data_IF_427380073065
#
_entry.id   IF_427380073065
#
_cell.length_a   1.000
_cell.length_b   1.000
_cell.length_c   1.000
_cell.angle_alpha   90.00
_cell.angle_beta   90.00
_cell.angle_gamma   90.00
#
_symmetry.space_group_name_H-M   'P 1'
#
loop_
_entity.id
_entity.type
_entity.pdbx_description
1 polymer ?
#
# COMPACT_ATOMS: atom_id res chain seq x y z
N UNK A 1 12.12 -8.77 -22.38
CA UNK A 1 11.06 -9.62 -21.42
C UNK A 1 10.75 -11.08 -21.57
N UNK A 2 12.16 -11.81 -22.26
CA UNK A 2 11.82 -13.22 -22.22
C UNK A 2 13.04 -14.00 -21.64
N UNK A 3 13.63 -13.89 -20.70
CA UNK A 3 14.20 -14.13 -20.05
C UNK A 3 13.68 -14.75 -18.37
N UNK A 4 12.96 -14.51 -17.35
CA UNK A 4 12.53 -14.35 -16.46
C UNK A 4 11.57 -15.47 -15.81
N UNK A 5 10.89 -16.20 -16.74
CA UNK A 5 10.06 -17.57 -16.65
C UNK A 5 10.92 -18.55 -15.82
N UNK A 6 12.10 -18.81 -14.85
CA UNK A 6 12.19 -19.75 -14.40
C UNK A 6 10.91 -21.18 -14.60
N UNK A 7 11.70 -21.51 -15.18
CA UNK A 7 11.46 -23.22 -15.36
C UNK A 7 10.86 -23.69 -14.13
N UNK A 8 9.18 -23.39 -13.67
CA UNK A 8 8.67 -24.16 -12.62
C UNK A 8 8.80 -25.45 -12.89
N UNK A 9 9.37 -25.99 -11.50
CA UNK A 9 9.47 -27.48 -11.29
C UNK A 9 8.39 -27.69 -11.20
N UNK A 10 7.76 -28.78 -12.02
CA UNK A 10 6.43 -29.34 -12.09
C UNK A 10 6.30 -29.86 -10.48
N UNK A 11 5.08 -29.23 -10.27
CA UNK A 11 4.74 -29.72 -8.46
C UNK A 11 4.08 -31.11 -8.85
N UNK A 12 4.20 -32.29 -7.61
CA UNK A 12 3.61 -32.68 -7.80
C UNK A 12 2.53 -32.92 -8.01
N UNK A 13 1.53 -33.58 -8.99
CA UNK A 13 -0.26 -33.60 -9.10
C UNK A 13 -0.80 -33.58 -7.34
N UNK A 14 -0.71 -34.07 -6.61
CA UNK A 14 -1.22 -33.80 -5.44
C UNK A 14 -1.24 -32.67 -4.48
N UNK A 15 0.38 -31.95 -4.80
CA UNK A 15 0.09 -30.61 -4.29
C UNK A 15 -0.48 -29.26 -5.12
N UNK A 16 -0.21 -29.41 -6.60
CA UNK A 16 -0.88 -29.10 -7.38
C UNK A 16 -2.51 -28.32 -7.07
N UNK A 17 -3.00 -29.87 -6.79
CA UNK A 17 -3.94 -30.05 -6.95
C UNK A 17 -4.66 -29.15 -5.39
N UNK A 18 -4.10 -30.02 -4.10
CA UNK A 18 -4.30 -29.25 -3.13
C UNK A 18 -3.85 -27.82 -3.22
N UNK A 19 -3.21 -26.72 -3.66
CA UNK A 19 -2.92 -25.43 -4.17
C UNK A 19 -4.53 -24.96 -4.62
N UNK A 20 -4.78 -25.51 -6.30
CA UNK A 20 -5.37 -25.54 -6.93
C UNK A 20 -6.76 -25.09 -5.90
N UNK A 21 -7.69 -25.91 -4.62
CA UNK A 21 -8.38 -26.07 -4.26
C UNK A 21 -7.88 -24.78 -3.11
N UNK A 22 -6.87 -24.50 -2.31
CA UNK A 22 -6.59 -23.33 -1.55
C UNK A 22 -6.81 -22.22 -2.33
N UNK A 23 -6.83 -21.85 -3.29
CA UNK A 23 -6.95 -20.87 -4.29
C UNK A 23 -8.26 -20.13 -4.25
N UNK A 24 -8.80 -21.41 -4.68
CA UNK A 24 -10.61 -21.49 -5.33
C UNK A 24 -11.26 -21.24 -3.73
N UNK A 25 -10.48 -21.95 -2.50
CA UNK A 25 -11.30 -20.92 -1.40
C UNK A 25 -11.04 -19.83 -0.83
N UNK A 26 -9.80 -19.70 -1.35
CA UNK A 26 -8.95 -17.99 -0.51
C UNK A 26 -10.05 -16.81 -0.09
N UNK A 27 -10.97 -16.24 -0.50
CA UNK A 27 -11.67 -15.00 -0.46
C UNK A 27 -12.71 -15.71 0.85
N UNK A 28 -13.22 -17.31 0.96
CA UNK A 28 -13.81 -17.36 1.87
C UNK A 28 -12.56 -16.90 3.36
N UNK A 29 -11.81 -17.83 3.07
CA UNK A 29 -10.16 -17.71 4.10
C UNK A 29 -9.94 -15.95 4.82
N UNK A 30 -9.99 -15.52 4.00
CA UNK A 30 -9.32 -13.98 4.02
C UNK A 30 -10.68 -13.57 4.44
N UNK A 31 -12.38 -13.19 4.38
CA UNK A 31 -13.19 -13.32 4.85
C UNK A 31 -13.38 -13.50 6.51
N UNK A 32 -13.12 -15.07 6.31
CA UNK A 32 -12.80 -15.37 7.89
C UNK A 32 -12.17 -14.88 8.88
N UNK A 33 -11.04 -14.74 8.27
CA UNK A 33 -9.60 -14.32 8.94
C UNK A 33 -10.48 -12.19 9.53
N UNK A 34 -10.93 -11.77 8.42
CA UNK A 34 -11.51 -10.34 8.62
C UNK A 34 -12.89 -10.56 10.19
N UNK A 35 -13.52 -11.34 9.99
CA UNK A 35 -14.63 -11.93 10.73
C UNK A 35 -13.72 -11.97 12.23
N UNK A 36 -12.82 -13.01 12.59
CA UNK A 36 -12.04 -13.33 14.07
C UNK A 36 -11.23 -12.26 14.01
N UNK A 37 -10.79 -11.06 13.20
CA UNK A 37 -10.18 -10.29 13.62
C UNK A 37 -11.23 -8.94 14.11
N UNK A 38 -12.22 -9.05 13.56
CA UNK A 38 -13.71 -8.34 14.05
C UNK A 38 -14.18 -8.30 15.06
N UNK A 39 -14.06 -9.80 15.39
CA UNK A 39 -14.83 -10.12 16.76
C UNK A 39 -13.73 -10.17 17.84
N UNK A 40 -12.65 -10.02 17.66
CA UNK A 40 -11.38 -9.95 18.99
C UNK A 40 -10.71 -11.50 18.93
N UNK A 41 -11.44 -12.41 17.83
CA UNK A 41 -10.66 -13.94 18.47
C UNK A 41 -9.34 -13.71 18.00
N UNK A 42 -8.47 -13.15 16.88
CA UNK A 42 -7.52 -13.53 16.97
C UNK A 42 -6.32 -12.76 17.78
N UNK A 43 -7.02 -11.34 18.62
CA UNK A 43 -6.37 -10.91 19.75
C UNK A 43 -6.44 -11.53 21.02
N UNK A 44 -7.45 -12.53 21.40
CA UNK A 44 -7.95 -13.27 22.32
C UNK A 44 -6.72 -14.36 22.29
N UNK A 45 -6.47 -15.12 20.79
CA UNK A 45 -5.85 -16.02 20.67
C UNK A 45 -4.10 -15.97 20.79
N UNK A 46 -3.62 -14.58 20.29
CA UNK A 46 -2.69 -14.08 20.73
C UNK A 46 -2.16 -14.07 21.69
N UNK A 47 -3.09 -13.03 22.74
CA UNK A 47 -2.72 -13.15 24.43
C UNK A 47 -2.58 -14.31 24.74
N UNK A 48 -3.57 -15.44 24.66
CA UNK A 48 -3.19 -16.49 25.44
C UNK A 48 -1.83 -17.70 25.32
N UNK A 49 -1.13 -17.13 24.31
CA UNK A 49 0.23 -17.45 23.59
C UNK A 49 -0.14 -18.83 23.54
N UNK A 50 0.99 -19.94 23.71
CA UNK A 50 1.16 -21.13 23.18
C UNK A 50 0.21 -21.88 24.18
N UNK A 51 -0.28 -21.71 25.24
CA UNK A 51 -1.88 -21.97 26.19
C UNK A 51 -2.54 -22.05 25.98
N UNK A 52 -2.98 -21.05 24.80
CA UNK A 52 -3.80 -21.30 23.93
C UNK A 52 -5.57 -21.41 24.66
N UNK A 53 -6.74 -21.37 24.26
CA UNK A 53 -8.05 -21.09 24.71
C UNK A 53 -8.42 -21.97 24.70
N UNK A 54 -9.64 -22.98 25.20
CA UNK A 54 -11.00 -23.62 24.84
C UNK A 54 -11.56 -22.87 24.49
N UNK A 55 -12.78 -23.42 23.67
CA UNK A 55 -13.67 -22.72 22.91
C UNK A 55 -14.50 -21.99 23.29
N UNK A 56 -14.88 -22.32 24.58
CA UNK A 56 -16.26 -21.80 25.78
C UNK A 56 -15.09 -19.92 25.99
N UNK A 57 -13.38 -20.24 26.49
CA UNK A 57 -13.17 -19.44 26.87
C UNK A 57 -13.20 -18.33 25.87
N UNK A 58 -12.32 -18.81 24.66
CA UNK A 58 -12.41 -17.85 23.57
C UNK A 58 -14.43 -17.12 23.57
N UNK A 59 -15.05 -17.95 23.54
CA UNK A 59 -16.90 -17.29 23.14
C UNK A 59 -16.79 -16.39 24.70
N UNK A 60 -16.64 -16.73 25.80
CA UNK A 60 -16.30 -15.47 26.63
C UNK A 60 -15.82 -13.84 26.35
N UNK A 61 -14.88 -14.25 25.69
CA UNK A 61 -13.67 -13.11 25.36
C UNK A 61 -14.22 -12.26 23.72
N UNK A 62 -14.98 -12.93 22.95
CA UNK A 62 -15.55 -12.67 21.69
C UNK A 62 -16.98 -12.92 21.20
N UNK A 63 -17.84 -11.57 21.15
CA UNK A 63 -19.02 -11.16 20.48
C UNK A 63 -19.81 -12.17 19.93
N UNK A 64 -19.75 -13.92 19.83
CA UNK A 64 -19.83 -14.77 18.99
C UNK A 64 -20.99 -16.08 19.56
N UNK A 65 -21.06 -16.83 19.12
CA UNK A 65 -22.03 -18.04 19.55
C UNK A 65 -21.02 -19.14 19.23
N UNK A 66 -20.87 -20.29 19.83
CA UNK A 66 -19.81 -21.32 19.91
C UNK A 66 -20.03 -21.85 18.82
N UNK A 67 -20.84 -21.60 17.93
CA UNK A 67 -21.19 -22.29 16.38
C UNK A 67 -20.18 -21.23 14.97
N UNK A 68 -20.54 -19.79 15.73
CA UNK A 68 -19.58 -19.16 15.12
C UNK A 68 -18.35 -19.50 15.32
N UNK A 69 -17.72 -19.18 16.14
CA UNK A 69 -16.47 -19.55 16.99
C UNK A 69 -15.35 -20.50 16.03
N UNK A 70 -16.83 -21.98 16.20
CA UNK A 70 -16.10 -23.24 16.01
C UNK A 70 -15.89 -23.15 14.49
N UNK A 71 -16.85 -22.57 13.86
CA UNK A 71 -16.76 -22.66 12.23
C UNK A 71 -15.58 -21.70 11.92
N UNK A 72 -15.14 -20.39 12.59
CA UNK A 72 -14.14 -19.53 12.11
C UNK A 72 -12.69 -20.18 12.76
N UNK A 73 -12.65 -21.27 13.75
CA UNK A 73 -11.45 -21.71 14.07
C UNK A 73 -11.10 -22.50 13.20
N UNK A 74 -11.96 -23.31 12.62
CA UNK A 74 -12.30 -24.63 11.47
C UNK A 74 -11.21 -24.15 10.51
N UNK A 75 -11.79 -22.97 9.79
CA UNK A 75 -10.89 -22.23 9.02
C UNK A 75 -9.54 -22.05 9.18
N UNK A 76 -9.76 -21.17 10.18
CA UNK A 76 -8.25 -20.85 10.75
C UNK A 76 -7.04 -21.94 11.10
N UNK A 77 -7.76 -23.40 11.26
CA UNK A 77 -6.94 -24.36 11.73
C UNK A 77 -6.73 -24.92 10.53
N UNK A 78 -7.33 -25.35 9.48
CA UNK A 78 -7.17 -25.90 7.86
C UNK A 78 -5.87 -25.14 7.21
N UNK A 79 -6.33 -23.77 7.26
CA UNK A 79 -5.48 -22.85 6.46
C UNK A 79 -4.09 -22.76 7.31
N UNK A 80 -4.13 -23.27 8.61
CA UNK A 80 -2.51 -22.85 9.15
C UNK A 80 -2.29 -21.57 10.00
N UNK A 81 -2.96 -20.53 10.61
CA UNK A 81 -3.38 -19.75 10.61
C UNK A 81 -3.76 -20.30 12.46
N UNK A 82 -4.30 -20.99 12.84
CA UNK A 82 -4.43 -21.40 14.09
C UNK A 82 -3.83 -22.88 14.05
N UNK A 83 -4.30 -23.47 16.20
CA UNK A 83 -3.54 -25.05 15.74
C UNK A 83 -5.05 -25.08 17.12
N UNK A 84 -5.37 -27.16 17.09
CA UNK A 84 -5.45 -27.23 18.34
C UNK A 84 -5.21 -28.34 18.55
N UNK A 85 -4.42 -28.00 19.94
CA UNK A 85 -3.86 -29.47 20.61
C UNK A 85 -4.70 -30.65 21.23
N UNK A 86 -4.14 -31.64 21.89
CA UNK A 86 -4.98 -32.59 22.42
C UNK A 86 -5.84 -32.86 22.84
N UNK A 87 -6.05 -31.44 24.05
CA UNK A 87 -6.73 -31.35 24.62
C UNK A 87 -7.86 -30.47 24.42
N UNK A 88 -7.96 -30.12 22.91
CA UNK A 88 -8.97 -28.92 22.76
C UNK A 88 -9.12 -27.85 22.82
N UNK A 89 -7.73 -27.21 23.02
CA UNK A 89 -7.06 -25.57 23.24
C UNK A 89 -6.78 -24.86 21.80
N UNK A 90 -6.93 -24.02 21.26
CA UNK A 90 -6.38 -23.15 20.08
C UNK A 90 -5.32 -22.07 20.81
N UNK A 91 -4.76 -21.66 19.53
CA UNK A 91 -3.19 -21.42 19.79
C UNK A 91 -3.20 -20.55 17.96
N UNK A 92 -2.64 -19.61 18.29
CA UNK A 92 -1.77 -19.25 16.98
C UNK A 92 -0.50 -20.20 16.68
N UNK A 93 -0.81 -20.24 15.59
CA UNK A 93 0.68 -21.25 14.59
C UNK A 93 1.11 -19.26 13.96
N UNK A 94 2.80 -20.00 14.05
CA UNK A 94 4.15 -18.67 13.86
C UNK A 94 3.05 -17.62 12.63
N UNK A 95 2.24 -18.68 11.63
CA UNK A 95 1.20 -17.27 10.81
C UNK A 95 0.17 -16.87 11.04
N UNK A 96 -0.34 -17.16 12.04
CA UNK A 96 -1.54 -16.23 13.11
C UNK A 96 -0.78 -15.26 13.50
N UNK A 97 0.25 -15.70 14.23
CA UNK A 97 1.09 -14.55 14.94
C UNK A 97 1.93 -13.61 14.33
N UNK A 98 2.22 -13.77 13.00
CA UNK A 98 2.76 -12.84 12.28
C UNK A 98 1.41 -12.20 11.39
N UNK A 99 0.13 -12.92 11.13
CA UNK A 99 -0.87 -12.23 10.81
C UNK A 99 -1.23 -11.20 12.12
N UNK A 100 -1.34 -11.44 13.09
CA UNK A 100 -1.69 -10.34 14.22
C UNK A 100 -0.78 -9.33 14.77
N UNK A 101 0.88 -9.67 14.61
CA UNK A 101 1.92 -8.69 15.17
C UNK A 101 2.67 -7.96 14.36
N UNK A 102 2.76 -8.53 12.73
CA UNK A 102 3.56 -7.82 11.89
C UNK A 102 3.19 -6.63 11.12
N UNK A 103 3.64 -5.58 11.12
CA UNK A 103 3.12 -4.25 10.49
C UNK A 103 2.91 -4.14 9.18
N UNK A 104 3.43 -5.19 8.10
CA UNK A 104 3.40 -5.17 6.55
C UNK A 104 1.94 -6.07 6.67
N UNK A 105 2.57 -7.23 7.08
CA UNK A 105 0.80 -7.93 7.08
C UNK A 105 -0.33 -7.16 7.28
N UNK A 106 -0.27 -6.69 8.43
CA UNK A 106 -0.85 -6.07 8.60
C UNK A 106 -1.66 -4.74 8.44
N UNK A 107 -0.80 -4.15 7.30
CA UNK A 107 -1.22 -3.15 6.49
C UNK A 107 -2.23 -3.60 5.48
N UNK A 108 -1.05 -4.70 4.86
CA UNK A 108 -1.92 -5.26 3.77
C UNK A 108 -2.94 -5.87 3.59
N UNK A 109 -2.92 -6.35 4.84
CA UNK A 109 -4.66 -7.16 5.31
C UNK A 109 -5.67 -6.14 5.49
N UNK A 110 -5.44 -4.61 6.23
CA UNK A 110 -6.03 -3.79 6.20
C UNK A 110 -6.72 -3.43 5.02
N UNK A 111 -5.77 -3.13 3.84
CA UNK A 111 -5.94 -2.42 2.73
C UNK A 111 -6.58 -3.25 1.45
N UNK A 112 -6.62 -4.34 1.82
CA UNK A 112 -7.06 -5.48 1.35
C UNK A 112 -8.67 -5.26 1.58
N UNK A 113 -8.74 -5.47 2.46
CA UNK A 113 -9.98 -5.65 3.47
C UNK A 113 -10.89 -4.30 3.12
N UNK A 114 -10.48 -3.31 3.59
CA UNK A 114 -10.99 -1.97 3.46
C UNK A 114 -11.27 -1.20 2.33
N UNK A 115 -10.14 -1.34 1.57
CA UNK A 115 -10.22 -0.78 -0.06
C UNK A 115 -10.43 -1.57 -0.78
N UNK A 116 -10.15 -2.70 -1.24
CA UNK A 116 -9.76 -3.44 -1.97
C UNK A 116 -11.09 -4.26 -2.17
N UNK A 117 -11.23 -4.54 -1.09
CA UNK A 117 -12.10 -6.43 -0.96
C UNK A 117 -13.36 -6.19 -2.06
N UNK A 118 -13.74 -4.90 -2.04
CA UNK A 118 -15.45 -4.99 -2.04
C UNK A 118 -14.99 -4.93 -4.23
N UNK A 119 -14.55 -3.74 -4.24
CA UNK A 119 -14.72 -3.45 -5.45
C UNK A 119 -13.40 -4.56 -6.34
N UNK A 120 -13.03 -5.81 -5.81
CA UNK A 120 -12.46 -6.37 -6.86
C UNK A 120 -13.97 -7.38 -7.20
N UNK A 121 -14.74 -7.46 -7.15
CA UNK A 121 -15.58 -8.02 -7.87
C UNK A 121 -15.96 -7.20 -9.40
N UNK A 122 -15.63 -5.93 -9.56
CA UNK A 122 -15.15 -5.23 -11.12
C UNK A 122 -14.04 -5.84 -11.33
N UNK A 123 -13.13 -6.67 -11.29
CA UNK A 123 -11.80 -6.92 -11.46
C UNK A 123 -11.94 -7.36 -13.35
N UNK A 124 -12.72 -8.17 -13.75
CA UNK A 124 -13.14 -8.51 -14.86
C UNK A 124 -13.23 -7.43 -16.29
N UNK A 125 -14.31 -6.91 -15.62
CA UNK A 125 -14.99 -5.52 -16.32
C UNK A 125 -13.99 -4.36 -15.96
N UNK A 126 -12.85 -4.02 -15.16
CA UNK A 126 -11.82 -3.14 -15.20
C UNK A 126 -10.60 -3.65 -16.44
N UNK A 127 -10.73 -4.85 -16.45
CA UNK A 127 -9.47 -5.57 -17.55
C UNK A 127 -10.02 -5.11 -19.13
N UNK A 128 -11.40 -5.50 -19.22
CA UNK A 128 -12.25 -5.24 -20.47
C UNK A 128 -12.54 -3.90 -21.16
N UNK A 129 -12.65 -3.40 -19.94
CA UNK A 129 -12.98 -1.64 -20.17
C UNK A 129 -12.07 -0.79 -19.81
N UNK A 130 -10.71 -1.60 -19.77
CA UNK A 130 -9.48 -0.27 -19.12
C UNK A 130 -10.11 1.21 -18.75
N UNK A 131 -10.74 0.61 -17.31
CA UNK A 131 -10.93 1.85 -16.38
C UNK A 131 -11.45 0.76 -15.02
N UNK A 132 -10.97 1.55 -13.83
CA UNK A 132 -11.19 0.67 -12.68
C UNK A 132 -12.44 1.16 -12.29
N UNK A 133 -13.44 -0.36 -13.23
CA UNK A 133 -14.38 -0.16 -12.57
C UNK A 133 -15.13 -0.51 -11.35
N UNK A 134 -14.14 -1.32 -10.19
CA UNK A 134 -14.58 -1.99 -8.63
C UNK A 134 -14.81 -0.38 -8.02
N UNK A 135 -14.06 0.56 -8.69
CA UNK A 135 -13.77 2.53 -7.92
C UNK A 135 -15.35 2.87 -7.58
N UNK A 136 -16.37 2.18 -8.57
CA UNK A 136 -17.69 2.30 -8.32
C UNK A 136 -18.61 2.16 -6.96
N UNK A 137 -17.64 1.25 -6.03
CA UNK A 137 -18.30 1.15 -4.62
C UNK A 137 -18.29 2.21 -3.51
N UNK A 138 -17.10 2.94 -3.97
CA UNK A 138 -16.81 4.52 -3.42
C UNK A 138 -17.34 5.37 -4.15
N UNK A 139 -16.89 5.36 -4.93
CA UNK A 139 -17.53 6.28 -6.15
C UNK A 139 -17.33 6.40 -7.32
N UNK A 140 -18.23 7.47 -8.36
CA UNK A 140 -18.01 7.27 -10.18
C UNK A 140 -16.68 7.80 -10.35
N UNK A 141 -15.26 7.52 -10.42
CA UNK A 141 -14.37 8.50 -10.45
C UNK A 141 -13.36 7.69 -11.78
N UNK A 142 -12.68 8.30 -12.46
CA UNK A 142 -11.87 7.65 -13.63
C UNK A 142 -10.71 7.15 -12.76
N UNK A 143 -10.30 8.08 -11.50
CA UNK A 143 -9.21 6.83 -10.66
C UNK A 143 -9.25 7.34 -9.20
N UNK A 144 -9.09 6.47 -8.21
CA UNK A 144 -8.76 6.78 -7.18
C UNK A 144 -8.64 8.46 -6.38
N UNK A 145 -7.76 9.17 -7.20
CA UNK A 145 -7.06 10.31 -6.61
C UNK A 145 -8.41 11.16 -6.39
N UNK A 146 -8.94 11.56 -7.24
CA UNK A 146 -9.90 12.47 -7.11
C UNK A 146 -11.15 11.66 -5.63
N UNK A 147 -11.23 11.18 -4.94
CA UNK A 147 -11.89 10.54 -4.25
C UNK A 147 -11.24 10.20 -3.02
N UNK A 148 -9.54 10.12 -2.90
CA UNK A 148 -8.93 9.67 -1.61
C UNK A 148 -9.48 10.56 -0.03
N UNK A 149 -10.03 12.05 -0.10
CA UNK A 149 -10.37 12.60 0.59
C UNK A 149 -11.88 11.98 0.89
N UNK A 150 -12.63 11.25 -0.41
CA UNK A 150 -14.20 11.08 -0.15
C UNK A 150 -14.00 9.84 0.51
N UNK A 151 -13.10 8.72 0.21
CA UNK A 151 -13.57 7.28 1.42
C UNK A 151 -13.96 7.61 2.66
N UNK A 152 -14.78 6.80 3.21
CA UNK A 152 -15.25 6.17 4.32
C UNK A 152 -13.74 6.04 5.13
N UNK A 153 -14.18 6.74 6.39
CA UNK A 153 -13.12 6.52 7.64
C UNK A 153 -12.43 5.75 7.30
N UNK A 154 -12.12 4.57 7.89
CA UNK A 154 -11.70 2.93 7.69
C UNK A 154 -11.05 2.87 6.09
N UNK A 155 -11.71 3.08 5.03
CA UNK A 155 -11.05 3.18 3.85
C UNK A 155 -9.97 4.09 3.89
N UNK A 156 -10.32 5.39 4.23
CA UNK A 156 -9.65 6.17 4.02
C UNK A 156 -8.04 5.89 5.02
N UNK A 157 -8.42 5.73 5.98
CA UNK A 157 -7.24 5.38 6.84
C UNK A 157 -6.25 4.42 6.64
N UNK A 158 -6.54 3.33 6.24
CA UNK A 158 -6.13 1.86 5.45
C UNK A 158 -5.57 2.53 4.48
N UNK A 159 -6.13 3.15 3.25
CA UNK A 159 -5.45 3.90 2.16
C UNK A 159 -4.26 4.76 2.48
N UNK A 160 -4.13 5.67 3.31
CA UNK A 160 -3.13 6.17 4.28
C UNK A 160 -2.10 5.71 4.04
N UNK A 161 -2.52 4.47 5.23
CA UNK A 161 -1.63 3.47 5.90
C UNK A 161 -0.50 2.55 4.75
N UNK A 162 -1.59 2.14 3.65
CA UNK A 162 -0.29 1.49 3.24
C UNK A 162 0.69 2.54 2.02
N UNK A 163 -0.35 3.64 1.26
CA UNK A 163 0.26 4.21 0.94
C UNK A 163 1.71 4.83 1.39
N UNK A 164 1.59 5.48 2.82
CA UNK A 164 2.98 5.87 3.44
C UNK A 164 4.12 4.97 3.58
N UNK A 165 3.60 3.65 4.33
CA UNK A 165 4.27 2.88 4.96
C UNK A 165 5.54 2.22 3.88
N UNK A 166 5.24 2.18 2.19
CA UNK A 166 6.23 1.47 1.67
C UNK A 166 7.11 2.51 0.94
N UNK A 167 6.78 3.87 1.39
CA UNK A 167 7.18 5.12 0.42
C UNK A 167 8.23 5.37 1.95
N UNK A 168 7.73 5.72 3.44
CA UNK A 168 8.61 6.11 4.49
C UNK A 168 9.58 5.05 5.08
N UNK A 169 9.68 4.23 4.76
CA UNK A 169 11.14 3.03 5.02
C UNK A 169 12.00 2.99 4.06
N UNK A 170 11.38 3.40 2.81
CA UNK A 170 12.95 3.78 1.32
C UNK A 170 13.64 5.15 1.78
N UNK A 171 12.88 6.07 2.32
CA UNK A 171 13.22 7.41 1.97
C UNK A 171 14.66 7.85 3.38
N UNK A 172 15.06 7.28 4.36
CA UNK A 172 16.55 7.13 4.85
C UNK A 172 17.69 6.38 3.81
N UNK A 173 16.90 5.79 3.39
CA UNK A 173 17.92 5.05 2.35
C UNK A 173 18.28 5.77 0.56
N UNK A 174 16.86 6.42 0.54
CA UNK A 174 16.90 7.42 -1.01
C UNK A 174 17.83 8.46 -0.61
N UNK A 175 17.30 9.36 0.84
CA UNK A 175 18.41 10.34 0.83
C UNK A 175 19.59 10.83 0.50
N UNK A 176 20.53 9.64 1.16
CA UNK A 176 21.69 10.06 1.07
C UNK A 176 22.35 9.47 -0.69
N UNK A 177 21.62 9.16 -1.13
CA UNK A 177 21.52 8.54 -2.64
C UNK A 177 21.20 9.94 -3.52
N UNK A 178 20.09 10.71 -3.07
CA UNK A 178 19.86 12.02 -3.84
C UNK A 178 20.30 12.89 -3.78
N UNK A 179 20.95 13.10 -2.28
CA UNK A 179 21.83 14.47 -2.06
C UNK A 179 23.08 14.49 -1.53
N UNK A 180 23.63 13.92 -2.64
CA UNK A 180 25.48 13.98 -2.90
C UNK A 180 25.87 14.87 -3.52
N UNK A 181 27.04 15.68 -3.39
CA UNK A 181 27.67 16.98 -3.62
C UNK A 181 27.24 17.60 -4.79
N UNK A 182 26.75 19.11 -3.93
CA UNK A 182 26.40 19.80 -4.79
C UNK A 182 24.50 19.87 -4.99
N UNK A 183 23.70 18.96 -4.98
CA UNK A 183 22.38 18.71 -4.95
C UNK A 183 21.38 19.10 -3.72
N UNK A 184 21.32 20.68 -3.92
CA UNK A 184 20.53 21.54 -2.56
C UNK A 184 19.07 21.62 -2.61
N UNK A 185 18.63 20.99 -4.24
CA UNK A 185 17.20 21.48 -4.72
C UNK A 185 16.37 19.94 -5.35
N UNK A 186 15.13 20.00 -5.56
CA UNK A 186 14.44 18.75 -5.92
C UNK A 186 13.22 18.92 -5.95
N UNK A 187 13.14 18.30 -7.39
CA UNK A 187 11.28 18.43 -7.71
C UNK A 187 10.81 17.49 -7.21
N UNK A 188 9.73 17.35 -6.55
CA UNK A 188 9.08 16.25 -6.10
C UNK A 188 7.43 16.11 -7.01
N UNK A 189 7.85 14.99 -7.60
CA UNK A 189 6.41 14.77 -8.63
C UNK A 189 5.51 13.60 -8.14
N UNK A 190 4.10 14.07 -7.60
CA UNK A 190 3.11 12.84 -6.66
C UNK A 190 3.66 13.23 -5.64
N UNK A 191 4.02 14.60 -4.82
CA UNK A 191 4.32 14.18 -3.83
C UNK A 191 3.30 14.48 -2.48
N UNK A 192 2.44 13.96 -3.00
CA UNK A 192 0.88 13.49 -2.09
C UNK A 192 0.66 14.73 -0.59
N UNK A 193 1.60 14.08 0.37
CA UNK A 193 0.74 14.80 1.36
C UNK A 193 2.35 15.58 2.31
N UNK A 194 3.43 15.61 1.17
CA UNK A 194 4.49 16.20 1.69
C UNK A 194 5.48 15.84 2.03
N UNK A 195 5.24 14.49 2.76
CA UNK A 195 6.53 13.59 3.52
C UNK A 195 7.95 13.31 2.81
N UNK A 196 8.13 13.20 1.44
CA UNK A 196 9.28 13.24 0.84
C UNK A 196 10.05 14.82 1.35
N UNK A 197 9.27 15.77 0.82
CA UNK A 197 9.77 17.16 1.33
C UNK A 197 10.00 17.45 3.09
N UNK A 198 9.21 16.70 3.43
CA UNK A 198 9.93 16.83 5.27
C UNK A 198 10.26 16.09 5.46
N UNK A 199 10.80 14.77 4.71
CA UNK A 199 12.30 13.98 4.98
C UNK A 199 13.45 15.16 4.42
N UNK A 200 13.55 15.37 3.38
CA UNK A 200 14.36 16.07 2.50
C UNK A 200 14.64 17.40 3.57
N UNK A 201 13.79 18.66 3.81
CA UNK A 201 14.08 19.50 5.07
C UNK A 201 14.53 19.00 6.03
N UNK A 202 14.53 17.88 6.86
CA UNK A 202 14.58 17.27 8.15
C UNK A 202 15.98 16.65 7.95
N UNK A 203 16.44 16.10 6.69
CA UNK A 203 17.57 16.09 6.22
C UNK A 203 19.23 16.44 6.31
N UNK A 204 18.92 17.72 5.80
CA UNK A 204 19.77 19.22 6.00
C UNK A 204 18.78 20.82 5.65
N UNK A 205 19.38 21.39 6.26
CA UNK A 205 18.60 22.75 6.51
C UNK A 205 18.54 23.70 5.24
N UNK A 206 19.40 23.08 4.33
CA UNK A 206 20.04 24.43 3.01
C UNK A 206 19.22 23.59 2.24
N UNK A 207 17.96 22.24 2.20
CA UNK A 207 17.47 21.66 0.88
C UNK A 207 16.14 22.83 0.66
N UNK A 208 15.67 22.51 -1.01
CA UNK A 208 14.67 23.47 -0.89
C UNK A 208 13.78 22.33 -1.84
N UNK A 209 12.47 22.23 -1.80
CA UNK A 209 11.80 21.28 -2.35
C UNK A 209 10.13 21.88 -3.54
N UNK A 210 10.54 21.36 -4.51
CA UNK A 210 9.52 21.97 -5.21
C UNK A 210 8.44 20.55 -5.64
N UNK A 211 7.36 21.19 -5.16
CA UNK A 211 6.26 20.07 -4.94
C UNK A 211 5.21 20.03 -6.25
N UNK A 212 5.29 19.18 -7.79
CA UNK A 212 4.26 18.61 -8.31
C UNK A 212 3.01 17.99 -8.10
N UNK A 213 1.80 18.16 -7.88
CA UNK A 213 0.46 17.63 -7.80
C UNK A 213 -1.11 18.27 -7.84
N UNK A 214 -1.44 17.56 -8.21
CA UNK A 214 -3.00 17.92 -7.84
C UNK A 214 -3.17 19.29 -7.20
N UNK A 215 -4.20 19.81 -7.35
CA UNK A 215 -4.62 21.47 -6.49
C UNK A 215 -4.72 20.86 -5.02
N UNK A 216 -5.57 19.90 -5.05
CA UNK A 216 -6.10 19.47 -3.17
C UNK A 216 -4.51 18.87 -2.60
N UNK A 217 -3.91 18.02 -3.25
CA UNK A 217 -2.95 17.90 -2.82
C UNK A 217 -1.78 18.66 -2.27
N UNK A 218 -1.45 19.65 -3.22
CA UNK A 218 -0.53 20.96 -3.38
C UNK A 218 -1.32 21.90 -1.82
N UNK A 219 -2.52 22.05 -1.59
CA UNK A 219 -3.22 23.13 -0.57
C UNK A 219 -2.39 21.95 0.67
N UNK A 220 -3.08 20.57 0.99
CA UNK A 220 -2.70 20.04 1.89
C UNK A 220 -0.81 20.09 2.25
N UNK A 221 -0.06 20.37 1.20
CA UNK A 221 0.91 19.94 1.32
C UNK A 221 1.18 21.74 2.08
N UNK A 222 0.73 22.43 1.39
CA UNK A 222 1.34 24.16 1.65
C UNK A 222 0.77 24.23 3.08
N UNK A 223 -0.16 23.45 3.75
CA UNK A 223 -1.11 23.51 4.97
C UNK A 223 0.05 22.96 6.11
N UNK A 224 0.39 21.62 5.66
CA UNK A 224 1.70 20.85 6.75
C UNK A 224 2.71 21.51 6.61
N UNK A 225 2.99 22.15 5.40
CA UNK A 225 4.46 22.92 5.73
C UNK A 225 4.46 24.31 6.46
N UNK A 226 3.63 25.16 6.13
CA UNK A 226 2.97 25.92 7.29
C UNK A 226 2.94 25.56 9.00
N UNK A 227 2.37 24.74 9.34
CA UNK A 227 2.49 24.26 10.16
C UNK A 227 3.56 23.73 11.12
N UNK A 228 4.23 23.40 10.19
CA UNK A 228 5.79 22.63 10.70
C UNK A 228 6.73 23.58 10.52
N UNK A 229 6.66 25.03 9.96
CA UNK A 229 7.53 25.96 9.45
C UNK A 229 8.84 25.88 8.16
N UNK A 230 7.92 25.03 7.38
CA UNK A 230 8.78 24.65 6.22
C UNK A 230 8.30 25.46 4.97
N UNK A 231 7.61 26.56 4.97
CA UNK A 231 6.60 26.98 4.30
C UNK A 231 7.89 28.17 3.20
N UNK A 232 8.88 28.55 3.82
CA UNK A 232 9.98 28.80 3.04
C UNK A 232 11.00 28.15 2.38
N UNK A 233 10.95 26.95 2.48
CA UNK A 233 12.05 25.67 1.67
C UNK A 233 10.95 24.82 0.96
N UNK A 234 9.59 24.80 0.71
CA UNK A 234 9.03 23.92 0.19
C UNK A 234 7.60 24.67 -0.48
N UNK A 235 7.99 24.70 -2.22
CA UNK A 235 6.85 25.40 -2.62
C UNK A 235 6.25 24.62 -3.45
N UNK A 236 4.54 24.55 -3.96
CA UNK A 236 3.50 24.06 -4.65
C UNK A 236 3.78 24.58 -6.12
N UNK A 237 3.15 23.45 -6.84
CA UNK A 237 2.80 23.73 -8.40
C UNK A 237 1.86 22.83 -8.41
N UNK A 238 0.70 23.27 -8.27
CA UNK A 238 -0.85 22.66 -8.53
C UNK A 238 -0.74 22.20 -10.18
N UNK A 239 -0.98 21.13 -10.53
CA UNK A 239 -1.28 20.34 -11.97
C UNK A 239 -1.70 18.99 -11.89
N UNK A 240 -2.50 18.95 -13.02
CA UNK A 240 -2.88 17.19 -13.34
C UNK A 240 -1.31 17.26 -14.34
N UNK A 241 -0.01 16.45 -14.04
CA UNK A 241 0.28 15.49 -15.08
C UNK A 241 -0.25 15.19 -16.05
N UNK A 242 -1.41 14.84 -16.09
CA UNK A 242 -1.87 14.52 -17.48
C UNK A 242 -2.52 15.48 -18.51
N UNK A 243 -2.47 16.40 -18.21
CA UNK A 243 -3.04 17.73 -18.80
C UNK A 243 -1.83 18.19 -20.02
N UNK A 244 -2.44 18.71 -21.11
CA UNK A 244 -1.08 18.92 -22.29
C UNK A 244 -0.59 20.21 -21.56
N UNK A 245 -0.32 20.98 -20.52
CA UNK A 245 0.64 21.34 -19.82
C UNK A 245 1.88 21.20 -19.65
N UNK A 246 3.00 22.05 -20.15
CA UNK A 246 4.29 21.66 -19.67
C UNK A 246 4.57 21.91 -17.85
N UNK A 247 5.83 20.97 -17.86
CA UNK A 247 5.94 21.26 -16.09
C UNK A 247 6.33 22.71 -16.07
N UNK A 248 5.99 22.95 -14.59
CA UNK A 248 7.06 24.39 -14.80
C UNK A 248 8.17 23.81 -14.22
N UNK A 249 9.26 24.82 -14.87
CA UNK A 249 10.35 24.73 -14.33
C UNK A 249 10.94 25.44 -12.86
N UNK A 250 11.41 24.43 -12.67
CA UNK A 250 11.64 25.10 -11.10
C UNK A 250 13.16 24.88 -10.61
N UNK A 251 13.81 24.63 -11.83
CA UNK A 251 15.44 25.01 -11.39
C UNK A 251 16.15 24.01 -10.57
N UNK A 252 15.49 23.37 -10.23
CA UNK A 252 16.19 22.05 -9.07
C UNK A 252 16.88 21.71 -10.27
N UNK A 253 18.09 20.66 -9.42
CA UNK A 253 19.37 19.98 -9.57
C UNK A 253 18.77 18.28 -9.31
N UNK A 254 17.79 18.19 -8.97
CA UNK A 254 17.41 16.62 -8.96
C UNK A 254 15.35 16.58 -8.68
N UNK A 255 15.22 15.46 -9.56
CA UNK A 255 13.74 15.29 -9.73
C UNK A 255 13.23 14.52 -8.97
N UNK A 256 12.50 14.06 -8.48
CA UNK A 256 12.06 12.71 -7.90
C UNK A 256 10.70 11.93 -8.36
N UNK A 257 10.38 10.55 -8.30
CA UNK A 257 9.24 10.12 -8.64
C UNK A 257 9.48 8.87 -7.36
N UNK A 258 8.39 8.77 -6.73
CA UNK A 258 8.51 7.63 -6.03
C UNK A 258 6.50 7.24 -5.92
N UNK A 259 6.41 6.07 -6.38
CA UNK A 259 5.37 4.73 -6.72
C UNK A 259 4.32 6.00 -7.17
N UNK A 260 4.41 6.46 -8.05
CA UNK A 260 3.71 7.14 -9.30
C UNK A 260 3.53 6.98 -10.26
N UNK A 261 4.77 6.75 -11.04
CA UNK A 261 4.85 6.06 -12.44
C UNK A 261 4.12 5.03 -12.75
N UNK A 262 3.81 4.02 -11.62
CA UNK A 262 2.65 2.86 -11.30
C UNK A 262 1.07 3.20 -11.65
N UNK A 263 1.32 4.15 -11.43
CA UNK A 263 -0.56 4.92 -11.94
C UNK A 263 -0.99 5.00 -13.14
N UNK A 264 -0.09 4.81 -13.55
CA UNK A 264 -0.26 5.15 -15.43
C UNK A 264 0.13 4.14 -16.11
N UNK A 265 -0.11 4.48 -17.77
CA UNK A 265 -0.50 3.38 -18.58
C UNK A 265 1.35 3.80 -19.33
N UNK A 266 1.14 2.82 -19.94
CA UNK A 266 2.73 2.99 -20.39
C UNK A 266 3.16 3.95 -21.56
N UNK A 267 2.15 4.92 -22.01
CA UNK A 267 1.61 5.75 -23.28
C UNK A 267 1.59 6.94 -22.22
N UNK A 268 1.07 7.16 -21.01
CA UNK A 268 0.69 8.17 -20.12
C UNK A 268 2.37 8.42 -19.76
N UNK A 269 2.70 7.12 -18.89
CA UNK A 269 4.69 7.35 -18.48
C UNK A 269 5.37 8.19 -19.22
N UNK A 270 5.55 7.72 -20.72
CA UNK A 270 6.12 7.94 -21.81
C UNK A 270 5.96 9.82 -21.75
N UNK A 271 4.77 10.23 -21.81
CA UNK A 271 4.48 11.37 -21.54
C UNK A 271 4.69 12.55 -20.82
N UNK A 272 4.48 11.70 -19.26
CA UNK A 272 5.47 12.01 -17.99
C UNK A 272 6.54 12.73 -18.11
N UNK A 273 7.62 11.61 -18.62
CA UNK A 273 8.50 11.84 -18.38
C UNK A 273 9.42 12.43 -19.82
N UNK A 274 8.73 12.31 -20.89
CA UNK A 274 8.87 13.54 -22.03
C UNK A 274 8.34 15.30 -21.13
N UNK A 275 7.66 15.20 -20.30
CA UNK A 275 7.18 16.67 -19.94
C UNK A 275 8.48 17.35 -18.64
N UNK A 276 8.93 15.96 -18.14
CA UNK A 276 9.72 15.98 -17.10
C UNK A 276 11.13 16.37 -17.76
N UNK A 277 11.57 15.51 -18.95
CA UNK A 277 12.71 15.83 -19.42
C UNK A 277 12.80 17.61 -20.18
N UNK A 278 11.71 17.48 -20.73
CA UNK A 278 11.79 19.31 -21.10
C UNK A 278 11.72 20.27 -20.27
N UNK A 279 11.51 19.87 -18.87
CA UNK A 279 11.17 20.83 -18.09
C UNK A 279 12.85 21.01 -16.70
N UNK A 280 13.02 19.61 -17.03
CA UNK A 280 14.30 19.79 -15.90
C UNK A 280 16.00 20.62 -16.77
N UNK A 281 16.61 21.10 -15.60
CA UNK A 281 17.78 21.51 -16.24
C UNK A 281 19.14 20.67 -16.99
N UNK A 282 20.48 20.65 -17.69
CA UNK A 282 20.57 19.80 -18.25
C UNK A 282 21.68 19.09 -17.86
N UNK A 283 21.74 19.26 -16.58
CA UNK A 283 22.63 18.74 -15.63
C UNK A 283 21.48 18.39 -14.42
N UNK A 284 20.71 18.25 -14.39
CA UNK A 284 19.64 17.38 -13.41
C UNK A 284 19.27 16.01 -13.65
N UNK A 285 19.18 15.38 -12.05
CA UNK A 285 18.81 13.78 -12.15
C UNK A 285 17.83 13.52 -12.14
N UNK A 286 17.09 12.56 -12.61
CA UNK A 286 16.05 11.72 -12.31
C UNK A 286 15.77 10.97 -11.94
N UNK A 287 14.83 10.65 -10.19
CA UNK A 287 15.44 9.27 -9.40
C UNK A 287 13.85 9.11 -9.69
N UNK A 288 14.06 7.70 -9.70
CA UNK A 288 12.43 6.65 -9.71
C UNK A 288 12.65 5.49 -8.80
N UNK A 289 12.00 5.50 -7.50
CA UNK A 289 11.18 4.83 -6.77
C UNK A 289 9.89 4.18 -7.04
N UNK A 290 10.25 2.79 -6.92
CA UNK A 290 9.07 1.84 -8.23
C UNK A 290 9.48 0.74 -7.32
N UNK A 291 7.83 0.10 -7.15
CA UNK A 291 7.81 -1.12 -6.76
C UNK A 291 7.84 -2.28 -8.45
N UNK A 292 9.14 -3.07 -8.56
CA UNK A 292 9.36 -3.77 -9.53
C UNK A 292 9.17 -5.15 -9.71
N UNK A 293 8.33 -5.59 -10.07
CA UNK A 293 7.95 -7.37 -10.65
C UNK A 293 9.13 -8.22 -10.68
N UNK A 294 9.10 -9.08 -9.78
CA UNK A 294 10.53 -10.20 -9.43
C UNK A 294 11.69 -9.73 -9.16
N UNK A 295 11.46 -8.40 -8.08
CA UNK A 295 12.07 -7.75 -7.22
C UNK A 295 11.87 -7.87 -5.55
N UNK A 296 10.74 -8.16 -5.13
CA UNK A 296 9.92 -8.06 -4.23
C UNK A 296 10.39 -9.22 -3.74
N UNK A 297 10.46 -8.91 -2.32
CA UNK A 297 10.54 -10.66 -1.12
C UNK A 297 9.83 -11.83 -1.15
N UNK A 298 8.48 -11.40 -1.65
CA UNK A 298 7.36 -12.12 -1.77
C UNK A 298 7.18 -12.53 -3.30
#
# INVERSE_FOLDING_TARGET
MKESIKKTRRTPALEALNEAHRLAVSPFVFQALCAMTDLGMMRALDEAGSEGLTLEALCEKSPCSDYAARSLLEVAVRFGVAQRSDEGRFSLTNTGIFFVNDLHVGINFRFTRDVCYEGLGGLTDSFRESRPAGLKVFGDWPTIYPGIQKLPGRAKESWFEFDHHYSDEAYPKALPLVFTDGIDSITDVGGNTGKWARSCCAWRSDIRVAVIDLPEQCETVDRVMAEEGLASRVTTHPMNVLSDQPFPKTGTKAWWMSQFLDCFSPSQIVSILKKAHAAMEDDAVLYILEPLIGRQPF
#
